data_IF_869816661512
#
_entry.id   IF_869816661512
#
_cell.length_a   1.000
_cell.length_b   1.000
_cell.length_c   1.000
_cell.angle_alpha   90.00
_cell.angle_beta   90.00
_cell.angle_gamma   90.00
#
_symmetry.space_group_name_H-M   'P 1'
#
loop_
_entity.id
_entity.type
_entity.pdbx_description
1 polymer ?
#
# COMPACT_ATOMS: atom_id res chain seq x y z
N UNK A 1 -25.90 13.96 -5.91
CA UNK A 1 -25.06 13.09 -4.78
C UNK A 1 -23.91 13.30 -4.72
N UNK A 2 -22.96 12.76 -5.12
CA UNK A 2 -21.37 13.08 -4.40
C UNK A 2 -21.43 14.69 -3.79
N UNK A 3 -21.54 15.76 -4.54
CA UNK A 3 -21.34 17.26 -3.86
C UNK A 3 -22.68 17.36 -2.99
N UNK A 4 -23.61 16.86 -2.77
CA UNK A 4 -24.56 16.74 -1.60
C UNK A 4 -24.05 15.79 -0.70
N UNK A 5 -23.40 14.86 -0.71
CA UNK A 5 -22.62 14.26 0.29
C UNK A 5 -21.52 15.21 1.03
N UNK A 6 -21.07 15.46 0.36
CA UNK A 6 -19.70 16.06 0.29
C UNK A 6 -20.02 18.01 0.75
N UNK A 7 -21.19 17.85 1.19
CA UNK A 7 -21.28 19.48 1.54
C UNK A 7 -21.07 20.75 1.06
N UNK A 8 -20.57 20.45 -0.70
CA UNK A 8 -20.53 21.43 -1.78
C UNK A 8 -21.29 22.04 -2.97
N UNK A 9 -21.04 22.86 -3.74
CA UNK A 9 -21.98 22.77 -5.07
C UNK A 9 -21.43 22.39 -5.80
N UNK A 10 -21.95 22.04 -6.85
CA UNK A 10 -21.50 21.54 -8.22
C UNK A 10 -20.70 22.50 -9.24
N UNK A 11 -21.15 23.69 -8.93
CA UNK A 11 -19.88 24.86 -9.69
C UNK A 11 -18.49 24.69 -8.60
N UNK A 12 -18.59 24.78 -7.36
CA UNK A 12 -17.31 23.88 -6.51
C UNK A 12 -16.71 22.98 -7.04
N UNK A 13 -16.99 22.10 -7.43
CA UNK A 13 -16.12 20.41 -7.89
C UNK A 13 -15.74 20.71 -9.22
N UNK A 14 -17.04 21.41 -9.98
CA UNK A 14 -16.23 21.39 -11.46
C UNK A 14 -15.32 22.32 -11.13
N UNK A 15 -15.07 23.62 -10.34
CA UNK A 15 -14.16 24.18 -10.47
C UNK A 15 -12.62 23.29 -10.19
N UNK A 16 -12.62 22.16 -9.56
CA UNK A 16 -11.44 21.76 -8.61
C UNK A 16 -11.23 20.38 -9.75
N UNK A 17 -12.44 19.87 -10.43
CA UNK A 17 -12.09 18.49 -11.09
C UNK A 17 -13.44 18.27 -12.71
N UNK A 18 -12.76 18.36 -13.58
CA UNK A 18 -13.22 18.06 -14.90
C UNK A 18 -14.33 17.04 -14.88
N UNK A 19 -14.38 16.00 -13.78
CA UNK A 19 -15.51 14.88 -13.53
C UNK A 19 -15.16 14.28 -12.28
N UNK A 20 -15.60 13.02 -12.12
CA UNK A 20 -15.50 12.16 -11.24
C UNK A 20 -14.11 11.15 -11.31
N UNK A 21 -13.99 10.84 -12.18
CA UNK A 21 -12.32 10.66 -12.84
C UNK A 21 -11.23 11.37 -13.03
N UNK A 22 -11.05 12.36 -12.79
CA UNK A 22 -10.10 13.10 -12.61
C UNK A 22 -10.01 13.67 -11.17
N UNK A 23 -10.82 13.31 -10.14
CA UNK A 23 -11.08 13.17 -8.59
C UNK A 23 -10.72 11.53 -8.00
N UNK A 24 -10.82 11.01 -8.87
CA UNK A 24 -10.03 9.28 -8.87
C UNK A 24 -8.97 9.09 -8.80
N UNK A 25 -8.52 10.17 -9.99
CA UNK A 25 -6.83 9.98 -10.55
C UNK A 25 -5.98 10.47 -9.47
N UNK A 26 -6.36 11.74 -9.14
CA UNK A 26 -5.99 12.45 -7.65
C UNK A 26 -5.88 11.88 -6.58
N UNK A 27 -6.88 11.21 -6.09
CA UNK A 27 -7.03 10.44 -5.05
C UNK A 27 -5.64 9.15 -5.10
N UNK A 28 -5.82 8.15 -6.23
CA UNK A 28 -4.97 7.33 -6.41
C UNK A 28 -3.60 7.84 -6.06
N UNK A 29 -2.84 8.79 -7.03
CA UNK A 29 -1.89 9.84 -7.02
C UNK A 29 -1.86 9.63 -5.63
N UNK A 30 -2.50 10.67 -4.79
CA UNK A 30 -1.92 10.66 -3.27
C UNK A 30 -2.07 9.16 -2.67
N UNK A 31 -2.06 8.35 -2.97
CA UNK A 31 -1.96 6.95 -2.35
C UNK A 31 -1.00 6.29 -2.73
N UNK A 32 -0.48 6.24 -3.91
CA UNK A 32 0.98 5.92 -4.39
C UNK A 32 1.92 7.13 -3.91
N UNK A 33 2.03 8.48 -3.62
CA UNK A 33 2.82 9.25 -3.30
C UNK A 33 3.32 8.66 -2.04
N UNK A 34 2.19 8.09 -1.39
CA UNK A 34 2.16 7.72 0.51
C UNK A 34 2.91 6.61 0.29
N UNK A 35 3.07 5.67 -0.53
CA UNK A 35 3.13 4.57 -1.16
C UNK A 35 4.90 4.29 -1.06
N UNK A 36 5.28 5.31 -1.91
CA UNK A 36 6.63 5.79 -2.23
C UNK A 36 7.34 5.99 -0.84
N UNK A 37 6.64 7.36 -0.24
CA UNK A 37 7.21 7.45 0.92
C UNK A 37 7.60 6.46 2.36
N UNK A 38 6.74 5.51 2.33
CA UNK A 38 6.65 3.94 2.68
C UNK A 38 8.15 2.93 2.26
N UNK A 39 8.14 3.26 1.21
CA UNK A 39 9.03 2.28 0.33
C UNK A 39 10.67 2.87 1.32
N UNK A 40 10.46 4.41 0.76
CA UNK A 40 12.03 5.21 1.03
C UNK A 40 12.27 4.79 2.73
N UNK A 41 11.29 4.55 3.85
CA UNK A 41 11.82 4.83 5.13
C UNK A 41 11.91 2.83 5.21
N UNK A 42 11.02 1.88 4.13
CA UNK A 42 11.17 0.54 5.01
C UNK A 42 12.64 -0.04 4.07
N UNK A 43 12.31 0.25 2.76
CA UNK A 43 13.52 -0.44 2.14
C UNK A 43 15.24 -0.31 3.30
N UNK A 44 15.69 0.60 3.39
CA UNK A 44 16.90 0.99 4.19
C UNK A 44 17.01 0.30 5.24
N UNK A 45 15.66 -0.07 5.87
CA UNK A 45 15.32 -0.35 7.49
C UNK A 45 14.65 -2.24 7.46
N UNK A 46 15.04 -2.26 6.20
CA UNK A 46 14.05 -4.09 6.07
C UNK A 46 15.66 -4.89 6.81
N UNK A 47 17.07 -4.16 7.46
CA UNK A 47 17.40 -5.22 8.07
C UNK A 47 17.35 -5.15 9.52
N UNK A 48 16.37 -4.22 10.12
CA UNK A 48 16.29 -3.65 11.83
C UNK A 48 15.27 -4.71 12.42
N UNK A 49 15.50 -5.21 13.54
CA UNK A 49 14.81 -6.30 14.12
C UNK A 49 12.95 -4.78 14.35
N UNK A 50 13.45 -4.60 14.93
CA UNK A 50 11.98 -3.20 15.31
C UNK A 50 11.44 -2.63 14.25
N UNK A 51 9.52 -3.02 14.26
CA UNK A 51 9.09 -2.70 13.60
C UNK A 51 9.17 -1.04 12.99
N UNK A 52 9.13 -0.64 11.79
CA UNK A 52 9.59 0.42 11.39
C UNK A 52 7.88 1.58 11.98
N UNK A 53 8.21 2.65 12.28
CA UNK A 53 7.16 3.47 12.51
C UNK A 53 5.99 3.39 11.58
N UNK A 54 6.91 4.02 10.33
CA UNK A 54 6.34 4.16 9.15
C UNK A 54 4.88 2.91 9.01
N UNK A 55 5.41 2.07 9.07
CA UNK A 55 4.50 0.49 8.64
C UNK A 55 3.08 0.86 9.81
N UNK A 56 3.55 0.80 11.17
CA UNK A 56 2.27 1.00 11.88
C UNK A 56 1.67 2.09 11.54
N UNK A 57 2.08 3.27 11.31
CA UNK A 57 1.23 4.36 10.96
C UNK A 57 0.21 3.98 9.61
N UNK A 58 1.25 3.24 8.55
CA UNK A 58 -0.06 3.13 7.72
C UNK A 58 -0.70 1.94 7.83
N UNK A 59 -0.75 1.23 8.56
CA UNK A 59 -2.20 0.50 9.44
C UNK A 59 -2.97 0.93 10.46
N UNK A 60 -2.20 2.07 11.02
CA UNK A 60 -3.48 2.75 11.84
C UNK A 60 -4.04 3.99 10.70
N UNK A 61 -3.82 4.31 10.11
CA UNK A 61 -4.57 5.29 8.74
C UNK A 61 -5.32 4.50 8.27
N UNK A 62 -5.05 3.13 8.09
CA UNK A 62 -5.83 2.15 7.10
C UNK A 62 -6.89 1.64 8.02
N UNK A 63 -6.60 1.77 9.68
CA UNK A 63 -8.05 1.18 10.61
C UNK A 63 -9.10 2.54 10.23
N UNK A 64 -8.10 3.86 10.80
CA UNK A 64 -9.02 5.33 10.58
C UNK A 64 -9.82 5.34 10.17
N UNK A 65 -9.71 4.82 8.48
CA UNK A 65 -10.47 5.61 7.06
C UNK A 65 -10.40 4.21 6.25
N UNK A 66 -11.60 3.21 6.85
CA UNK A 66 -12.02 2.12 6.13
C UNK A 66 -12.63 2.62 5.13
N UNK A 67 -13.61 3.67 4.90
CA UNK A 67 -13.94 4.00 3.57
C UNK A 67 -12.81 4.26 2.03
N UNK A 68 -11.78 4.43 2.66
CA UNK A 68 -10.90 4.68 1.22
C UNK A 68 -10.10 3.75 1.81
N UNK A 69 -9.94 3.00 2.47
CA UNK A 69 -9.59 1.42 2.04
C UNK A 69 -10.30 0.94 1.72
N UNK A 70 -11.56 0.65 1.36
CA UNK A 70 -12.25 -0.32 0.65
C UNK A 70 -12.77 0.14 -0.82
N UNK A 71 -12.18 1.45 -0.56
CA UNK A 71 -12.14 2.37 -2.30
C UNK A 71 -11.35 1.80 -2.97
N UNK A 72 -10.15 1.37 -2.19
CA UNK A 72 -8.79 1.41 -2.78
C UNK A 72 -8.23 0.20 -3.21
N UNK A 73 -8.49 -0.93 -1.68
CA UNK A 73 -7.77 -2.26 -1.44
C UNK A 73 -9.17 -3.26 -1.43
N UNK A 74 -10.27 -3.03 -1.09
CA UNK A 74 -11.72 -3.71 -1.38
C UNK A 74 -11.74 -4.59 -2.37
N UNK A 75 -12.70 -5.15 -2.45
CA UNK A 75 -12.75 -6.39 -3.10
C UNK A 75 -13.20 -6.41 -4.40
N UNK A 76 -12.52 -5.66 -5.18
CA UNK A 76 -11.52 -5.28 -6.55
C UNK A 76 -9.88 -5.14 -6.50
N UNK A 77 -10.03 -6.57 -5.75
CA UNK A 77 -8.22 -6.35 -5.50
C UNK A 77 -7.06 -6.18 -6.91
N UNK A 78 -7.80 -6.60 -7.92
CA UNK A 78 -7.68 -6.35 -9.58
C UNK A 78 -7.74 -4.86 -9.59
N UNK A 79 -7.92 -3.76 -9.15
CA UNK A 79 -8.23 -2.64 -9.34
C UNK A 79 -6.85 -2.02 -9.97
N UNK A 80 -6.88 -1.04 -11.23
CA UNK A 80 -5.60 -0.66 -11.41
C UNK A 80 -4.89 -0.02 -10.56
N UNK A 81 -5.51 0.68 -9.51
CA UNK A 81 -4.90 1.36 -8.58
C UNK A 81 -3.41 0.05 -7.86
N UNK A 82 -4.69 -0.88 -7.26
CA UNK A 82 -3.60 -2.35 -6.75
C UNK A 82 -2.54 -2.15 -7.50
N UNK A 83 -2.56 -2.58 -8.39
CA UNK A 83 -2.02 -3.10 -9.78
C UNK A 83 -0.80 -2.23 -9.64
N UNK A 84 -1.07 -1.05 -10.16
CA UNK A 84 0.01 0.28 -9.75
C UNK A 84 0.62 -0.01 -8.62
N UNK A 85 0.38 0.30 -7.22
CA UNK A 85 0.78 -0.19 -5.99
C UNK A 85 1.54 -1.38 -6.41
N UNK A 86 1.10 -2.37 -6.30
CA UNK A 86 2.60 -3.77 -6.65
C UNK A 86 3.50 -3.54 -7.23
N UNK A 87 3.31 -2.93 -8.70
CA UNK A 87 4.34 -2.84 -9.62
C UNK A 87 5.25 -1.15 -8.62
N UNK A 88 4.77 -0.46 -8.14
CA UNK A 88 6.08 0.06 -7.49
C UNK A 88 6.66 -0.35 -6.67
N UNK A 89 6.03 -0.86 -5.73
CA UNK A 89 6.91 -1.63 -4.53
C UNK A 89 7.35 -2.37 -5.51
N UNK A 90 7.67 -3.51 -6.34
CA UNK A 90 8.16 -4.42 -6.86
C UNK A 90 9.51 -3.75 -7.49
N UNK A 91 9.05 -2.77 -8.59
CA UNK A 91 10.05 -1.75 -9.27
C UNK A 91 11.29 -1.55 -7.85
N UNK A 92 10.95 -0.89 -7.25
CA UNK A 92 11.57 -0.08 -6.37
C UNK A 92 12.36 -1.09 -5.24
N UNK A 93 12.01 -2.48 -4.76
CA UNK A 93 12.46 -3.46 -3.94
C UNK A 93 13.44 -4.24 -5.08
N UNK A 94 13.00 -4.39 -6.68
CA UNK A 94 14.37 -4.97 -7.52
C UNK A 94 14.88 -4.02 -7.71
N UNK A 95 14.84 -2.79 -7.88
CA UNK A 95 15.94 -1.63 -8.07
C UNK A 95 17.02 -2.03 -6.74
N UNK A 96 16.75 -1.43 -5.62
CA UNK A 96 17.85 -1.94 -4.68
C UNK A 96 18.60 -3.15 -4.86
N UNK A 97 17.52 -4.84 -5.12
CA UNK A 97 18.05 -5.75 -5.06
C UNK A 97 19.47 -5.66 -6.61
N UNK A 98 19.32 -5.02 -7.56
CA UNK A 98 20.14 -4.92 -8.33
C UNK A 98 21.34 -4.07 -8.21
N UNK A 99 20.83 -2.77 -7.40
CA UNK A 99 22.33 -2.28 -6.89
C UNK A 99 23.14 -3.07 -6.11
N UNK A 100 22.25 -3.74 -5.30
CA UNK A 100 23.24 -4.91 -4.65
C UNK A 100 23.88 -6.03 -5.24
N UNK A 101 23.42 -6.04 -6.57
CA UNK A 101 24.37 -6.93 -7.46
C UNK A 101 23.58 -8.48 -7.60
N UNK A 102 22.30 -8.07 -7.32
CA UNK A 102 21.28 -9.30 -7.39
C UNK A 102 19.96 -8.80 -7.90
N UNK A 103 18.80 -9.24 -7.70
CA UNK A 103 18.11 -9.08 -9.14
C UNK A 103 17.35 -11.01 -10.00
N UNK A 104 18.11 -11.55 -9.36
CA UNK A 104 18.40 -13.27 -10.27
C UNK A 104 16.64 -13.16 -10.50
N UNK A 105 16.48 -14.73 -11.25
CA UNK A 105 14.87 -14.70 -11.77
C UNK A 105 14.00 -15.60 -10.37
N UNK A 106 14.79 -16.03 -9.08
CA UNK A 106 14.27 -16.71 -8.02
C UNK A 106 14.18 -15.37 -7.21
N UNK A 107 14.94 -14.25 -7.07
CA UNK A 107 14.89 -13.16 -6.52
C UNK A 107 13.64 -12.44 -6.55
N UNK A 108 13.38 -12.50 -8.13
CA UNK A 108 12.05 -11.80 -8.77
C UNK A 108 10.90 -12.51 -8.21
N UNK A 109 11.02 -14.16 -8.02
CA UNK A 109 10.23 -14.89 -7.51
C UNK A 109 9.50 -14.60 -6.66
N UNK A 110 10.46 -14.30 -5.56
CA UNK A 110 10.40 -14.28 -3.98
C UNK A 110 9.96 -13.02 -3.92
N UNK A 111 10.17 -11.95 -4.52
CA UNK A 111 9.65 -10.54 -4.38
C UNK A 111 8.54 -10.53 -4.63
N UNK A 112 7.93 -11.00 -5.95
CA UNK A 112 6.44 -11.25 -6.57
C UNK A 112 5.78 -11.97 -4.92
N UNK A 113 6.04 -13.03 -4.54
CA UNK A 113 5.41 -13.59 -3.53
C UNK A 113 5.34 -12.98 -2.35
N UNK A 114 6.14 -11.73 -1.62
CA UNK A 114 6.02 -11.17 -0.80
C UNK A 114 4.81 -9.94 -1.17
N UNK A 115 5.26 -9.56 -2.33
CA UNK A 115 4.24 -8.19 -2.70
C UNK A 115 2.99 -8.66 -2.41
N UNK A 116 2.62 -9.85 -3.10
CA UNK A 116 1.10 -10.43 -3.37
C UNK A 116 1.00 -10.72 -1.87
N UNK A 117 1.56 -11.20 -1.01
CA UNK A 117 1.32 -11.99 0.39
C UNK A 117 0.81 -11.21 1.47
N UNK A 118 1.88 -9.28 1.12
CA UNK A 118 1.13 -8.70 1.72
C UNK A 118 0.33 -7.81 1.20
N UNK A 119 0.07 -7.49 0.46
CA UNK A 119 -1.41 -6.99 -0.41
C UNK A 119 -2.78 -8.11 -0.01
N UNK A 120 -2.55 -9.41 0.02
CA UNK A 120 -3.25 -10.36 0.80
C UNK A 120 -3.81 -10.44 2.22
N UNK A 121 -2.81 -10.16 2.96
CA UNK A 121 -2.77 -10.17 4.02
C UNK A 121 -3.64 -8.81 4.67
N UNK A 122 -3.16 -7.70 3.90
CA UNK A 122 -4.51 -6.23 4.19
C UNK A 122 -5.73 -6.59 3.92
N UNK A 123 -5.64 -7.43 2.38
CA UNK A 123 -7.31 -7.57 2.19
C UNK A 123 -8.08 -8.33 3.63
N UNK A 124 -7.54 -9.74 4.13
CA UNK A 124 -7.74 -10.38 5.09
C UNK A 124 -7.89 -9.81 6.77
N UNK A 125 -7.17 -8.60 6.69
CA UNK A 125 -7.07 -8.35 7.87
C UNK A 125 -8.17 -7.23 8.01
N UNK A 126 -8.65 -6.19 6.74
CA UNK A 126 -9.55 -5.59 6.56
C UNK A 126 -11.08 -6.40 6.52
N UNK A 127 -11.21 -8.11 6.17
CA UNK A 127 -11.79 -8.32 5.80
C UNK A 127 -12.76 -9.30 7.19
N UNK A 128 -11.28 -8.90 8.37
CA UNK A 128 -11.65 -9.53 9.79
C UNK A 128 -11.67 -8.26 10.50
N UNK A 129 -12.60 -7.17 10.19
CA UNK A 129 -12.89 -5.43 10.73
C UNK A 129 -11.83 -5.58 11.84
N UNK A 130 -10.28 -5.16 10.60
CA UNK A 130 -9.21 -4.77 11.42
C UNK A 130 -8.83 -5.61 12.40
N UNK A 131 -8.92 -6.67 12.96
CA UNK A 131 -8.09 -7.37 13.81
C UNK A 131 -7.35 -8.36 13.55
N UNK A 132 -6.17 -8.70 14.01
CA UNK A 132 -6.09 -7.87 15.41
C UNK A 132 -5.52 -6.25 14.81
N UNK A 133 -5.33 -5.63 16.56
CA UNK A 133 -4.69 -3.90 16.22
C UNK A 133 -3.98 -3.54 14.90
N UNK A 134 -3.35 -2.19 14.57
CA UNK A 134 -2.65 -1.66 14.01
C UNK A 134 -1.02 -2.47 14.15
N UNK A 135 -0.75 -2.47 15.35
CA UNK A 135 0.55 -2.03 15.62
C UNK A 135 0.97 -3.76 15.55
N UNK A 136 0.10 -4.82 15.63
CA UNK A 136 0.36 -6.24 15.97
C UNK A 136 0.41 -6.51 14.51
N UNK A 137 -0.27 -5.97 13.53
CA UNK A 137 -1.05 -6.50 12.17
C UNK A 137 0.56 -5.71 11.33
N UNK A 138 1.48 -4.90 11.84
CA UNK A 138 2.18 -3.93 11.79
C UNK A 138 3.46 -4.82 11.94
N UNK A 139 3.52 -5.59 13.38
CA UNK A 139 4.30 -6.92 13.35
C UNK A 139 4.80 -7.57 13.03
N UNK A 140 3.24 -8.33 12.37
CA UNK A 140 2.73 -9.62 11.88
C UNK A 140 3.46 -9.64 9.84
N UNK A 141 3.33 -8.12 9.85
CA UNK A 141 3.80 -8.38 8.30
C UNK A 141 5.27 -8.05 8.23
N UNK A 142 5.81 -6.87 9.47
CA UNK A 142 7.10 -7.03 9.09
C UNK A 142 8.02 -8.01 9.20
N UNK A 143 7.37 -9.15 10.26
CA UNK A 143 7.89 -10.38 10.46
C UNK A 143 8.06 -11.58 9.29
N UNK A 144 6.60 -11.27 8.11
CA UNK A 144 7.01 -11.76 7.01
C UNK A 144 7.61 -11.28 6.08
N UNK A 145 8.06 -9.22 5.95
CA UNK A 145 8.75 -9.37 4.99
C UNK A 145 10.51 -9.13 5.20
N UNK A 146 10.63 -9.72 6.43
CA UNK A 146 12.24 -10.01 6.89
C UNK A 146 12.08 -11.31 7.06
N UNK A 147 11.69 -12.78 6.96
CA UNK A 147 11.57 -13.56 6.51
C UNK A 147 12.02 -14.06 5.01
N UNK A 148 11.27 -13.61 4.09
CA UNK A 148 11.14 -13.26 2.77
C UNK A 148 12.49 -12.35 2.60
N UNK A 149 13.10 -11.76 3.06
CA UNK A 149 14.50 -10.94 2.64
C UNK A 149 14.96 -11.99 3.39
N UNK A 150 15.44 -13.04 3.83
CA UNK A 150 16.22 -13.84 4.38
C UNK A 150 16.79 -14.93 3.40
N UNK A 151 15.73 -15.14 2.56
CA UNK A 151 15.63 -16.09 0.77
C UNK A 151 15.85 -15.05 -0.30
N UNK A 152 16.03 -13.55 -0.11
CA UNK A 152 16.50 -13.21 -1.35
C UNK A 152 18.13 -12.47 -1.00
#
# INVERSE_FOLDING_TARGET
ELTELAGISRGTFYFHYADIYALMEQMESVQLARLESLMDNLIPNISREDVPPALTALFSYMNDNPEVCHAFYGKNWESDFTRNAKELIARRCLGQLQANGGGTQRQQYLLAFAVNGCFGSIVAWQDAGCQPPPEEMAAITWQAIRAVKVLL
#
